data_IF_639016247644
#
_entry.id   IF_639016247644
#
_cell.length_a   1.000
_cell.length_b   1.000
_cell.length_c   1.000
_cell.angle_alpha   90.00
_cell.angle_beta   90.00
_cell.angle_gamma   90.00
#
_symmetry.space_group_name_H-M   'P 1'
#
loop_
_entity.id
_entity.type
_entity.pdbx_description
1 polymer ?
#
# COMPACT_ATOMS: atom_id res chain seq x y z
N UNK A 1 21.32 -12.77 4.15
CA UNK A 1 20.77 -11.46 4.37
C UNK A 1 20.51 -11.30 5.80
N UNK A 2 20.57 -10.30 6.65
CA UNK A 2 19.80 -10.05 7.80
C UNK A 2 18.64 -10.27 8.01
N UNK A 3 18.14 -10.41 8.82
CA UNK A 3 16.47 -10.80 9.06
C UNK A 3 15.83 -9.43 9.38
N UNK A 4 16.70 -8.54 10.53
CA UNK A 4 16.34 -7.42 11.17
C UNK A 4 17.32 -6.31 10.37
N UNK A 5 16.24 -4.89 10.60
CA UNK A 5 17.37 -3.90 9.99
C UNK A 5 18.72 -3.86 10.74
N UNK A 6 19.53 -2.79 10.32
CA UNK A 6 20.62 -2.57 11.16
C UNK A 6 21.00 -1.14 10.82
N UNK A 7 21.68 -0.36 11.74
CA UNK A 7 22.24 1.12 11.74
C UNK A 7 22.44 1.68 10.04
N UNK A 8 22.98 1.09 9.15
CA UNK A 8 23.38 1.18 7.81
C UNK A 8 22.61 0.67 6.51
N UNK A 9 21.80 -0.31 7.25
CA UNK A 9 20.83 -0.96 5.68
C UNK A 9 19.29 -1.52 6.75
N UNK A 10 18.76 -1.69 5.30
CA UNK A 10 16.99 -2.62 6.03
C UNK A 10 17.60 -3.99 5.82
N UNK A 11 17.07 -4.89 6.75
CA UNK A 11 16.88 -6.01 6.83
C UNK A 11 16.18 -6.97 6.00
N UNK A 12 15.86 -8.10 5.53
CA UNK A 12 15.20 -9.03 4.64
C UNK A 12 13.81 -8.91 4.46
N UNK A 13 13.48 -9.20 5.92
CA UNK A 13 12.03 -8.76 6.29
C UNK A 13 11.37 -6.77 5.55
N UNK A 14 12.16 -6.37 6.06
CA UNK A 14 11.72 -4.78 5.64
C UNK A 14 11.58 -4.84 4.23
N UNK A 15 12.69 -5.48 3.65
CA UNK A 15 12.84 -5.69 2.33
C UNK A 15 11.70 -6.07 1.42
N UNK A 16 11.11 -7.41 2.08
CA UNK A 16 10.40 -7.88 1.40
C UNK A 16 8.84 -7.32 1.71
N UNK A 17 8.71 -7.07 2.59
CA UNK A 17 7.44 -6.18 3.22
C UNK A 17 7.54 -4.80 2.25
N UNK A 18 8.63 -4.15 1.56
CA UNK A 18 8.67 -3.35 0.80
C UNK A 18 8.10 -3.31 -0.13
N UNK A 19 9.05 -4.11 -0.75
CA UNK A 19 8.99 -4.59 -2.52
C UNK A 19 7.52 -5.29 -2.66
N UNK A 20 6.94 -6.19 -2.37
CA UNK A 20 5.93 -6.71 -2.15
C UNK A 20 4.50 -5.88 -1.79
N UNK A 21 4.62 -5.10 -0.98
CA UNK A 21 3.15 -3.54 -0.73
C UNK A 21 3.20 -2.91 -1.62
N UNK A 22 4.49 -2.36 -2.95
CA UNK A 22 4.71 -1.71 -4.29
C UNK A 22 4.19 -2.90 -4.88
N UNK A 23 4.63 -4.04 -5.22
CA UNK A 23 4.25 -4.63 -6.67
C UNK A 23 2.77 -4.68 -6.49
N UNK A 24 2.09 -5.32 -5.04
CA UNK A 24 0.60 -5.53 -4.86
C UNK A 24 -0.42 -4.40 -5.34
N UNK A 25 0.28 -3.09 -4.35
CA UNK A 25 -0.37 -2.03 -5.24
C UNK A 25 -0.71 -1.05 -6.59
N UNK A 26 0.41 -1.67 -7.16
CA UNK A 26 0.57 -1.37 -8.48
C UNK A 26 -0.28 -2.28 -9.81
N UNK A 27 -0.16 -3.59 -9.21
CA UNK A 27 -0.63 -4.41 -9.61
C UNK A 27 -2.65 -4.90 -9.38
N UNK A 28 -2.71 -4.04 -7.85
CA UNK A 28 -4.29 -3.96 -7.52
C UNK A 28 -5.01 -2.70 -7.96
N UNK A 29 -4.06 -1.73 -8.36
CA UNK A 29 -4.32 -0.63 -8.98
C UNK A 29 -4.78 -0.72 -10.72
N UNK A 30 -3.71 -1.67 -11.50
CA UNK A 30 -4.36 -2.28 -13.01
C UNK A 30 -5.18 -2.99 -12.82
N UNK A 31 -5.27 -4.09 -11.77
CA UNK A 31 -6.48 -4.44 -12.08
C UNK A 31 -8.23 -3.90 -11.53
N UNK A 32 -7.93 -2.94 -10.77
CA UNK A 32 -9.08 -2.09 -10.18
C UNK A 32 -9.65 -1.25 -11.34
N UNK A 33 -8.25 -0.79 -12.46
CA UNK A 33 -8.76 0.11 -13.44
C UNK A 33 -9.58 -0.92 -15.10
N UNK A 34 -8.89 -1.83 -15.07
CA UNK A 34 -9.41 -2.61 -15.63
C UNK A 34 -10.86 -3.37 -15.46
N UNK A 35 -10.96 -3.34 -14.17
CA UNK A 35 -12.43 -4.22 -13.89
C UNK A 35 -13.71 -3.19 -13.98
N UNK A 36 -13.14 -2.25 -13.93
CA UNK A 36 -14.39 -1.32 -13.61
C UNK A 36 -14.89 -0.95 -15.21
N UNK A 37 -14.18 -1.07 -16.27
CA UNK A 37 -14.37 -1.61 -17.63
C UNK A 37 -15.43 -3.05 -17.93
N UNK A 38 -15.09 -3.33 -17.34
CA UNK A 38 -16.24 -4.74 -17.81
C UNK A 38 -17.21 -4.56 -18.04
N UNK A 39 -18.04 -4.80 -18.96
CA UNK A 39 -19.88 -5.04 -19.32
C UNK A 39 -20.61 -6.20 -18.65
N UNK A 40 -21.63 -6.09 -18.52
CA UNK A 40 -22.33 -7.13 -18.28
C UNK A 40 -22.60 -8.42 -18.96
N UNK A 41 -21.46 -8.58 -19.45
CA UNK A 41 -21.49 -10.01 -20.21
C UNK A 41 -20.42 -10.67 -20.44
N UNK A 42 -19.28 -10.00 -19.34
CA UNK A 42 -17.77 -10.67 -19.01
C UNK A 42 -18.31 -11.81 -18.28
N UNK A 43 -17.33 -13.00 -18.60
CA UNK A 43 -17.43 -13.80 -17.31
C UNK A 43 -16.86 -13.10 -16.10
N UNK A 44 -15.78 -12.27 -16.05
CA UNK A 44 -14.72 -11.66 -15.05
C UNK A 44 -16.04 -10.74 -14.04
N UNK A 45 -16.91 -10.35 -14.49
CA UNK A 45 -17.35 -9.07 -13.68
C UNK A 45 -17.77 -9.22 -12.37
N UNK A 46 -17.93 -11.07 -11.66
CA UNK A 46 -17.77 -11.03 -10.59
C UNK A 46 -16.14 -11.81 -10.07
N UNK A 47 -15.81 -12.59 -10.58
CA UNK A 47 -14.42 -13.20 -10.26
C UNK A 47 -13.21 -11.75 -10.46
N UNK A 48 -12.97 -10.75 -10.99
CA UNK A 48 -11.72 -10.07 -10.50
C UNK A 48 -12.44 -9.24 -9.43
N UNK A 49 -13.67 -8.50 -8.84
CA UNK A 49 -13.66 -7.66 -8.23
C UNK A 49 -13.66 -8.98 -6.73
N UNK A 50 -14.16 -9.98 -6.76
CA UNK A 50 -13.94 -11.02 -5.90
C UNK A 50 -12.21 -11.41 -5.41
N UNK A 51 -11.30 -11.52 -6.44
CA UNK A 51 -9.88 -11.37 -6.48
C UNK A 51 -9.61 -10.22 -5.94
N UNK A 52 -9.94 -8.97 -6.19
CA UNK A 52 -9.37 -7.30 -5.67
C UNK A 52 -10.03 -7.31 -4.62
N UNK A 53 -10.96 -7.77 -3.87
CA UNK A 53 -10.93 -7.58 -2.44
C UNK A 53 -10.25 -8.29 -1.81
N UNK A 54 -10.47 -9.66 -2.34
CA UNK A 54 -9.44 -10.51 -1.31
C UNK A 54 -8.18 -10.40 -0.99
N UNK A 55 -7.65 -9.76 -2.26
CA UNK A 55 -5.72 -9.54 -2.38
C UNK A 55 -6.10 -8.28 -1.40
N UNK A 56 -6.64 -7.06 -1.75
CA UNK A 56 -7.14 -5.86 -0.84
C UNK A 56 -7.05 -6.04 0.87
N UNK A 57 -7.88 -6.87 0.87
CA UNK A 57 -7.97 -7.17 2.43
C UNK A 57 -6.42 -8.13 3.15
N UNK A 58 -6.07 -8.89 2.31
CA UNK A 58 -4.86 -9.36 2.48
C UNK A 58 -3.53 -8.22 2.60
N UNK A 59 -3.60 -7.56 1.66
CA UNK A 59 -2.73 -6.41 1.63
C UNK A 59 -2.80 -5.27 2.92
N UNK A 60 -3.98 -5.16 3.39
CA UNK A 60 -4.35 -4.91 5.03
C UNK A 60 -3.87 -5.07 6.04
N UNK A 61 -3.79 -6.75 6.07
CA UNK A 61 -2.92 -7.49 7.06
C UNK A 61 -1.82 -7.19 6.91
N UNK A 62 -1.40 -7.24 5.89
CA UNK A 62 0.47 -7.05 5.57
C UNK A 62 0.84 -5.53 5.70
N UNK A 63 0.29 -4.66 5.72
CA UNK A 63 0.08 -3.59 6.20
C UNK A 63 0.31 -3.04 7.70
N UNK A 64 -0.38 -3.80 8.46
CA UNK A 64 -0.40 -3.76 9.91
C UNK A 64 0.49 -4.58 10.52
N UNK A 65 1.29 -5.74 9.58
CA UNK A 65 2.44 -6.54 10.01
C UNK A 65 3.81 -5.63 9.72
N UNK A 66 3.37 -4.77 8.61
CA UNK A 66 4.88 -3.49 8.24
C UNK A 66 4.93 -2.62 9.31
N UNK A 67 3.59 -2.25 9.75
CA UNK A 67 3.18 -0.91 10.95
C UNK A 67 3.93 -1.77 12.32
N UNK A 68 3.86 -2.67 12.71
CA UNK A 68 4.17 -3.94 14.21
C UNK A 68 5.41 -4.03 13.76
N UNK A 69 6.50 -4.47 12.64
CA UNK A 69 7.59 -4.75 12.23
C UNK A 69 8.51 -3.92 12.59
N UNK A 70 8.15 -2.64 11.97
CA UNK A 70 8.86 -0.67 12.47
C UNK A 70 8.95 -1.06 13.98
N UNK A 71 8.34 -1.25 14.48
CA UNK A 71 8.71 -1.57 16.45
C UNK A 71 9.70 -2.35 16.55
N UNK A 72 9.20 -3.88 15.99
CA UNK A 72 10.25 -4.88 16.26
C UNK A 72 11.95 -4.45 16.00
N UNK A 73 11.71 -3.82 14.98
CA UNK A 73 12.94 -3.57 13.90
C UNK A 73 13.19 -2.21 12.98
N UNK A 74 13.39 -1.31 14.02
CA UNK A 74 13.11 0.47 13.50
C UNK A 74 13.85 0.37 11.92
N UNK A 75 13.67 1.43 11.23
CA UNK A 75 14.34 1.63 10.17
C UNK A 75 15.32 2.51 10.73
N UNK A 76 16.65 2.54 9.40
CA UNK A 76 17.67 3.24 10.00
C UNK A 76 17.71 4.38 9.97
N UNK A 77 18.37 4.97 10.36
CA UNK A 77 18.20 6.59 10.66
C UNK A 77 18.43 6.98 8.94
N UNK A 78 18.16 8.41 9.14
CA UNK A 78 18.57 9.25 7.48
C UNK A 78 19.50 9.35 6.83
N UNK A 79 20.14 9.06 5.85
CA UNK A 79 21.51 9.87 5.62
C UNK A 79 22.14 11.07 6.07
N UNK A 80 23.59 11.20 6.84
CA UNK A 80 23.94 12.06 7.44
C UNK A 80 24.14 13.53 6.22
N UNK A 81 24.11 14.04 5.17
CA UNK A 81 23.71 14.53 4.45
C UNK A 81 22.57 15.04 3.98
N UNK A 82 21.52 14.40 4.65
CA UNK A 82 20.28 14.93 4.27
C UNK A 82 19.94 16.26 5.22
N UNK A 83 19.13 17.22 4.32
CA UNK A 83 19.32 18.49 5.16
C UNK A 83 17.84 18.82 6.09
N UNK A 84 17.23 19.33 6.81
CA UNK A 84 16.20 19.52 7.97
C UNK A 84 14.82 19.02 6.78
N UNK A 85 14.65 19.86 5.62
CA UNK A 85 13.57 20.41 4.88
C UNK A 85 13.52 18.54 4.10
N UNK A 86 14.73 18.27 3.82
CA UNK A 86 14.83 16.43 3.34
C UNK A 86 13.98 15.50 4.42
N UNK A 87 14.51 15.81 5.39
CA UNK A 87 14.10 14.50 6.57
C UNK A 87 12.65 14.76 6.76
N UNK A 88 11.86 16.11 6.93
CA UNK A 88 10.87 16.61 6.95
C UNK A 88 9.82 15.60 6.03
N UNK A 89 10.15 16.38 4.62
CA UNK A 89 9.19 15.68 3.50
C UNK A 89 9.34 14.50 3.44
N UNK A 90 10.51 13.52 3.91
CA UNK A 90 11.01 11.95 3.96
C UNK A 90 9.71 11.59 5.28
N UNK A 91 9.62 12.12 6.47
CA UNK A 91 8.70 11.83 7.65
C UNK A 91 7.05 12.17 7.03
N UNK A 92 7.01 13.34 6.45
CA UNK A 92 5.54 13.62 5.49
C UNK A 92 5.04 12.36 4.48
N UNK A 93 5.77 12.55 3.16
CA UNK A 93 5.17 11.47 2.58
C UNK A 93 5.52 10.08 2.92
N UNK A 94 6.39 9.53 3.77
CA UNK A 94 5.73 8.26 4.25
C UNK A 94 4.31 8.28 4.96
N UNK A 95 4.09 9.19 6.52
CA UNK A 95 3.04 9.26 6.90
C UNK A 95 1.54 8.95 5.83
N UNK A 96 1.80 10.17 4.94
CA UNK A 96 1.19 10.28 3.83
C UNK A 96 0.36 9.00 3.44
N UNK A 97 1.96 7.85 2.84
CA UNK A 97 1.64 6.74 2.18
C UNK A 97 1.38 6.17 2.53
N UNK A 98 1.43 5.95 4.40
CA UNK A 98 0.68 4.89 5.38
C UNK A 98 -0.63 5.30 5.58
N UNK A 99 -0.99 6.62 5.53
CA UNK A 99 -2.12 6.73 5.84
C UNK A 99 -3.33 6.62 4.71
N UNK A 100 -2.94 7.11 3.82
CA UNK A 100 -3.33 7.08 2.46
C UNK A 100 -3.63 5.36 1.91
N UNK A 101 -2.84 4.81 2.00
CA UNK A 101 -3.18 2.92 1.94
C UNK A 101 -4.25 2.26 2.90
N UNK A 102 -4.11 2.87 4.16
CA UNK A 102 -5.01 2.34 4.78
C UNK A 102 -6.53 2.66 4.93
N UNK A 103 -6.42 4.20 4.37
CA UNK A 103 -7.91 4.86 3.77
C UNK A 103 -8.17 4.12 2.73
N UNK A 104 -7.38 3.85 1.49
CA UNK A 104 -8.02 2.93 0.39
C UNK A 104 -8.58 1.98 0.95
N UNK A 105 -7.80 1.13 1.48
CA UNK A 105 -8.31 -0.45 1.77
C UNK A 105 -9.30 -0.54 2.50
N UNK A 106 -9.37 0.66 3.46
CA UNK A 106 -10.80 0.63 4.27
C UNK A 106 -11.75 1.16 3.46
N UNK A 107 -11.67 2.04 2.33
CA UNK A 107 -12.51 2.53 1.89
C UNK A 107 -13.59 1.19 0.97
N UNK A 108 -12.55 0.67 0.24
CA UNK A 108 -12.32 -0.48 -0.65
C UNK A 108 -13.44 -1.93 0.52
N UNK A 109 -13.47 -1.94 1.48
CA UNK A 109 -13.72 -2.42 2.48
C UNK A 109 -15.26 -1.95 2.50
N UNK A 110 -15.47 -1.12 2.60
CA UNK A 110 -16.82 -0.20 2.65
C UNK A 110 -17.83 0.06 1.59
N UNK A 111 -17.12 -0.25 0.52
CA UNK A 111 -17.97 -0.47 -0.61
C UNK A 111 -18.62 -2.05 -0.99
N UNK A 112 -17.71 -2.76 -0.50
CA UNK A 112 -17.86 -4.35 -0.48
C UNK A 112 -19.16 -4.71 0.59
N UNK A 113 -19.30 -4.20 1.76
CA UNK A 113 -19.73 -4.21 2.92
C UNK A 113 -21.29 -3.63 2.95
N UNK A 114 -21.15 -2.53 2.02
CA UNK A 114 -22.86 -1.59 2.06
C UNK A 114 -23.86 -2.21 2.45
N UNK A 115 -24.03 -3.59 1.40
CA UNK A 115 -25.40 -4.60 1.58
C UNK A 115 -25.50 -5.54 3.24
N UNK A 116 -24.57 -5.51 4.04
CA UNK A 116 -24.37 -5.82 5.31
C UNK A 116 -23.85 -7.83 4.58
N UNK A 117 -23.57 -7.81 3.65
CA UNK A 117 -22.96 -9.02 2.88
C UNK A 117 -21.31 -9.24 3.58
N UNK A 118 -20.59 -10.12 3.83
CA UNK A 118 -19.06 -10.11 4.68
C UNK A 118 -18.93 -10.36 2.83
N UNK A 119 -17.43 -10.12 3.11
CA UNK A 119 -16.50 -10.32 1.89
C UNK A 119 -15.57 -11.87 1.71
N UNK A 120 -16.02 -12.67 1.15
CA UNK A 120 -15.24 -14.12 0.76
C UNK A 120 -14.03 -14.15 0.48
N UNK A 121 -12.63 -13.95 1.44
CA UNK A 121 -11.52 -13.69 0.92
C UNK A 121 -10.82 -15.35 0.61
N UNK A 122 -10.61 -15.08 -0.97
CA UNK A 122 -10.73 -16.10 -1.75
C UNK A 122 -11.61 -17.35 -1.52
N UNK A 123 -12.61 -17.31 -1.09
CA UNK A 123 -13.44 -18.46 -0.84
C UNK A 123 -12.95 -19.02 0.47
N UNK A 124 -12.01 -18.74 1.44
CA UNK A 124 -11.18 -19.37 2.56
C UNK A 124 -12.18 -19.23 3.69
N UNK A 125 -12.39 -17.72 3.94
CA UNK A 125 -13.18 -16.90 5.25
C UNK A 125 -13.69 -16.23 4.58
N UNK A 126 -14.73 -15.84 5.76
CA UNK A 126 -15.42 -14.42 5.47
C UNK A 126 -14.75 -13.38 6.56
N UNK A 127 -14.58 -12.14 6.29
CA UNK A 127 -14.45 -11.26 6.62
C UNK A 127 -16.37 -10.57 6.69
N UNK A 128 -16.69 -10.30 8.07
CA UNK A 128 -17.90 -9.52 8.64
C UNK A 128 -17.84 -8.14 7.91
N UNK A 129 -19.33 -7.53 7.67
CA UNK A 129 -19.81 -6.21 6.94
C UNK A 129 -20.08 -5.77 8.41
N UNK A 130 -18.73 -5.40 9.45
CA UNK A 130 -18.83 -4.64 10.60
C UNK A 130 -19.77 -3.06 10.66
N UNK A 131 -19.27 -2.63 9.24
CA UNK A 131 -20.01 -0.92 8.86
C UNK A 131 -20.88 -1.19 7.86
N UNK A 132 -22.11 -1.12 7.38
CA UNK A 132 -22.95 -1.18 6.72
C UNK A 132 -24.12 -0.17 6.38
N UNK A 133 -25.06 -0.45 5.91
CA UNK A 133 -25.96 0.41 6.04
C UNK A 133 -26.48 1.72 6.03
N UNK A 134 -25.01 2.77 5.77
CA UNK A 134 -24.90 3.69 6.15
C UNK A 134 -25.45 4.53 4.51
N UNK A 135 -26.24 5.35 4.53
CA UNK A 135 -26.93 6.10 3.48
C UNK A 135 -25.67 6.73 2.44
N UNK A 136 -26.05 5.88 1.20
CA UNK A 136 -24.81 5.79 -0.05
C UNK A 136 -23.68 5.35 0.09
N UNK A 137 -23.79 4.47 0.92
CA UNK A 137 -21.80 4.00 1.25
C UNK A 137 -21.24 3.89 0.57
N UNK A 138 -21.53 2.72 -0.67
CA UNK A 138 -20.91 1.91 -2.10
C UNK A 138 -20.66 3.35 -2.71
N UNK A 139 -21.35 4.26 -3.14
CA UNK A 139 -21.36 5.35 -4.13
C UNK A 139 -20.36 6.49 -3.38
N UNK A 140 -20.21 6.91 -2.18
CA UNK A 140 -19.52 7.23 -1.30
C UNK A 140 -18.01 6.70 -1.17
N UNK A 141 -18.02 6.12 -1.13
CA UNK A 141 -16.83 4.68 -0.92
C UNK A 141 -16.16 4.35 -2.15
N UNK A 142 -16.94 4.27 -2.95
CA UNK A 142 -16.48 4.18 -4.20
C UNK A 142 -16.05 5.21 -4.76
N UNK A 143 -16.43 6.57 -4.72
CA UNK A 143 -16.04 7.96 -5.15
C UNK A 143 -14.31 8.35 -4.57
N UNK A 144 -14.74 7.93 -3.09
CA UNK A 144 -13.74 8.24 -1.92
C UNK A 144 -12.58 7.15 -2.78
N UNK A 145 -12.48 5.99 -2.69
CA UNK A 145 -11.50 5.09 -3.17
C UNK A 145 -10.67 5.13 -4.44
N UNK A 146 -11.82 5.65 -5.62
CA UNK A 146 -10.64 6.00 -6.69
C UNK A 146 -10.18 6.93 -6.75
N UNK A 147 -10.13 8.46 -6.00
CA UNK A 147 -9.54 9.33 -5.74
C UNK A 147 -8.09 8.93 -4.57
N UNK A 148 -8.61 8.05 -3.99
CA UNK A 148 -7.59 7.54 -3.08
C UNK A 148 -6.36 6.44 -3.97
N UNK A 149 -7.22 6.19 -4.83
CA UNK A 149 -5.95 5.07 -5.06
C UNK A 149 -5.23 5.59 -6.57
N UNK A 150 -5.68 6.76 -7.15
CA UNK A 150 -4.87 7.94 -7.78
C UNK A 150 -4.17 8.42 -6.94
N UNK A 151 -4.68 8.81 -5.85
CA UNK A 151 -3.58 9.97 -5.07
C UNK A 151 -2.39 8.55 -4.53
N UNK A 152 -2.63 7.95 -3.93
CA UNK A 152 -1.45 6.97 -3.54
C UNK A 152 -0.93 6.80 -4.84
N UNK A 153 -1.44 6.10 -5.91
CA UNK A 153 -0.17 5.87 -6.78
C UNK A 153 0.61 6.80 -7.92
N UNK A 154 0.16 8.02 -7.71
CA UNK A 154 0.98 9.06 -7.73
C UNK A 154 2.54 9.28 -6.91
N UNK A 155 1.36 9.13 -5.62
CA UNK A 155 2.54 9.72 -4.31
C UNK A 155 3.71 8.34 -4.56
N UNK A 156 3.18 7.13 -4.76
CA UNK A 156 4.53 6.07 -4.90
C UNK A 156 4.99 6.41 -6.12
N UNK A 157 4.91 6.94 -6.97
CA UNK A 157 5.62 7.23 -7.98
C UNK A 157 6.20 8.09 -8.08
N UNK A 158 6.12 9.30 -7.21
CA UNK A 158 6.98 10.40 -6.58
C UNK A 158 7.32 9.85 -5.81
N UNK A 159 7.10 9.37 -5.41
CA UNK A 159 8.40 8.52 -3.83
C UNK A 159 9.90 7.90 -4.45
N UNK A 160 9.53 6.77 -5.34
CA UNK A 160 10.32 6.14 -6.50
C UNK A 160 10.99 6.88 -7.06
N UNK A 161 10.47 8.18 -7.73
CA UNK A 161 11.21 8.90 -8.35
C UNK A 161 12.59 9.72 -7.34
N UNK A 162 11.58 10.08 -5.99
CA UNK A 162 12.84 10.90 -5.40
C UNK A 162 13.88 9.85 -4.66
N UNK A 163 13.81 8.76 -4.61
CA UNK A 163 14.50 7.69 -4.36
C UNK A 163 15.88 7.20 -5.25
N UNK A 164 14.94 7.53 -6.71
CA UNK A 164 16.20 7.68 -8.14
C UNK A 164 17.05 8.69 -8.04
N UNK A 165 16.10 10.13 -7.73
CA UNK A 165 17.07 11.25 -7.84
C UNK A 165 18.33 11.36 -6.70
N UNK A 166 17.82 10.37 -5.87
CA UNK A 166 19.07 10.35 -4.21
C UNK A 166 19.93 9.65 -4.78
N UNK A 167 19.71 8.35 -5.32
CA UNK A 167 20.94 7.33 -5.78
C UNK A 167 21.18 7.86 -7.00
N UNK A 168 20.89 8.49 -7.81
CA UNK A 168 21.73 9.44 -9.51
C UNK A 168 22.26 10.16 -9.07
N UNK A 169 21.69 11.21 -8.48
CA UNK A 169 21.99 12.23 -8.77
C UNK A 169 22.86 13.23 -7.17
N UNK A 170 21.98 12.66 -6.15
CA UNK A 170 22.98 13.26 -5.01
C UNK A 170 23.78 11.83 -4.62
N UNK A 171 23.73 10.74 -5.23
CA UNK A 171 24.91 9.74 -4.82
C UNK A 171 24.33 9.45 -3.64
N UNK A 172 23.59 9.11 -2.81
CA UNK A 172 23.30 8.65 -1.53
C UNK A 172 22.83 7.29 -1.25
N UNK A 173 23.07 6.83 -0.32
CA UNK A 173 23.06 5.70 -0.23
C UNK A 173 21.09 4.99 0.43
N UNK A 174 20.01 5.99 0.23
CA UNK A 174 18.64 6.01 0.37
C UNK A 174 18.25 4.94 -0.39
N UNK A 175 18.57 4.55 -2.06
CA UNK A 175 17.87 3.04 -2.41
C UNK A 175 18.24 2.22 -2.22
N UNK A 176 19.76 2.11 -2.23
CA UNK A 176 20.74 1.12 -1.96
C UNK A 176 20.67 0.65 -0.64
N UNK A 177 19.66 0.79 0.50
CA UNK A 177 19.91 0.77 1.81
C UNK A 177 18.72 -0.42 1.77
N UNK A 178 17.49 0.16 1.35
CA UNK A 178 15.96 -0.62 0.79
C UNK A 178 16.44 -2.17 -0.42
N UNK A 179 17.72 -1.93 -0.96
CA UNK A 179 18.00 -2.98 -1.42
C UNK A 179 18.89 -4.05 -0.82
N UNK A 180 19.31 -3.77 0.43
CA UNK A 180 19.30 -4.62 1.78
C UNK A 180 21.76 -4.51 1.42
N UNK A 181 21.99 -3.71 0.69
CA UNK A 181 23.03 -3.09 0.35
C UNK A 181 23.56 -2.05 1.66
N UNK A 182 24.91 -2.03 2.10
CA UNK A 182 25.23 -1.08 3.27
C UNK A 182 25.54 0.74 2.82
N UNK A 183 25.05 1.20 3.48
CA UNK A 183 25.41 2.77 3.27
C UNK A 183 27.01 2.79 3.75
#
# INVERSE_FOLDING_TARGET
MQLRNSSSRYGAVSMFLHWGVALVVFSLFALGLWMVGLDYYSEYRKAAPDLHKSIGLTLFAVMVVRVLWRFVSPPPPAPSNHGRLTRLGAKFGHALLYLGLFALMFSGYLISTAEGVGIPVFNLFDVPAWISSIPDQADVAGTVHLYLAWTVVVFAVLHGLAALKHHFIDRDATLTRMLGRKA
#
